data_IF_450204019215
#
_entry.id   IF_450204019215
#
_cell.length_a   1.000
_cell.length_b   1.000
_cell.length_c   1.000
_cell.angle_alpha   90.00
_cell.angle_beta   90.00
_cell.angle_gamma   90.00
#
_symmetry.space_group_name_H-M   'P 1'
#
loop_
_entity.id
_entity.type
_entity.pdbx_description
1 polymer ?
#
# COMPACT_ATOMS: atom_id res chain seq x y z
N UNK A 1 12.25 -19.16 12.77
CA UNK A 1 12.12 -18.67 11.07
C UNK A 1 10.37 -18.18 11.36
N UNK A 2 9.60 -18.90 11.61
CA UNK A 2 8.13 -18.15 11.42
C UNK A 2 7.78 -17.02 12.84
N UNK A 3 8.30 -17.26 13.65
CA UNK A 3 8.11 -16.42 14.57
C UNK A 3 8.87 -14.64 14.24
N UNK A 4 9.71 -14.59 13.66
CA UNK A 4 10.47 -13.73 13.20
C UNK A 4 9.78 -13.04 12.23
N UNK A 5 9.98 -13.55 10.93
CA UNK A 5 8.81 -13.16 9.44
C UNK A 5 7.57 -12.49 10.21
N UNK A 6 6.46 -12.76 11.20
CA UNK A 6 6.15 -12.38 11.75
C UNK A 6 5.58 -11.43 12.57
N UNK A 7 7.10 -11.24 13.11
CA UNK A 7 6.97 -9.98 13.96
C UNK A 7 7.54 -8.95 13.19
N UNK A 8 8.98 -8.89 11.87
CA UNK A 8 8.66 -8.18 11.15
C UNK A 8 7.37 -7.83 10.07
N UNK A 9 6.80 -8.09 9.76
CA UNK A 9 5.32 -8.39 8.97
C UNK A 9 4.67 -6.95 9.78
N UNK A 10 4.75 -7.33 11.06
CA UNK A 10 3.74 -6.51 12.17
C UNK A 10 4.80 -5.20 12.61
N UNK A 11 5.69 -5.15 12.37
CA UNK A 11 6.38 -3.49 12.11
C UNK A 11 6.50 -3.20 11.55
N UNK A 12 6.64 -4.16 9.97
CA UNK A 12 6.38 -2.96 9.09
C UNK A 12 4.69 -2.42 8.99
N UNK A 13 3.87 -3.25 8.83
CA UNK A 13 2.70 -2.66 9.27
C UNK A 13 2.29 -1.72 9.86
N UNK A 14 2.79 -1.29 11.17
CA UNK A 14 2.60 -0.39 11.89
C UNK A 14 3.78 0.42 11.61
N UNK A 15 4.42 0.70 11.00
CA UNK A 15 5.30 1.69 10.13
C UNK A 15 4.38 2.26 9.04
N UNK A 16 4.08 1.48 7.93
CA UNK A 16 3.32 1.79 7.44
C UNK A 16 1.99 2.55 7.36
N UNK A 17 1.30 2.38 7.99
CA UNK A 17 0.08 2.87 8.78
C UNK A 17 -0.13 3.99 9.52
N UNK A 18 1.17 3.94 10.64
CA UNK A 18 1.97 5.11 11.00
C UNK A 18 2.42 6.27 10.59
N UNK A 19 2.43 6.08 9.14
CA UNK A 19 3.31 6.72 8.05
C UNK A 19 1.92 7.77 7.01
N UNK A 20 1.01 6.58 6.90
CA UNK A 20 -0.32 7.12 5.96
C UNK A 20 -1.31 8.16 6.80
N UNK A 21 -1.68 7.20 7.84
CA UNK A 21 -3.00 7.83 9.04
C UNK A 21 -2.88 8.88 9.26
N UNK A 22 -1.39 9.61 9.68
CA UNK A 22 -0.96 11.02 10.21
C UNK A 22 -1.01 11.79 8.93
N UNK A 23 -0.74 11.13 7.70
CA UNK A 23 -0.20 12.15 6.33
C UNK A 23 -1.60 12.55 5.87
N UNK A 24 -2.87 11.58 6.14
CA UNK A 24 -4.40 12.47 5.88
C UNK A 24 -4.69 12.82 6.75
N UNK A 25 -4.58 12.82 8.13
CA UNK A 25 -5.32 13.52 8.98
C UNK A 25 -4.39 15.54 9.20
N UNK A 26 -3.19 15.05 8.67
CA UNK A 26 -2.28 16.18 8.69
C UNK A 26 -2.85 17.56 7.37
N UNK A 27 -2.97 16.63 6.21
CA UNK A 27 -3.94 17.04 5.01
C UNK A 27 -5.48 17.44 5.06
N UNK A 28 -6.02 17.00 6.18
CA UNK A 28 -7.47 16.98 6.65
C UNK A 28 -7.02 18.52 7.07
N UNK A 29 -6.75 18.97 8.27
CA UNK A 29 -6.00 20.12 9.31
C UNK A 29 -5.89 21.26 7.88
N UNK A 30 -4.36 20.99 6.93
CA UNK A 30 -4.08 22.41 6.48
C UNK A 30 -4.53 22.52 5.02
N UNK A 31 -5.36 21.02 4.77
CA UNK A 31 -5.25 21.57 3.21
C UNK A 31 -6.26 22.50 2.67
N UNK A 32 -7.32 22.88 3.44
CA UNK A 32 -7.80 24.27 2.85
C UNK A 32 -7.33 25.29 3.08
N UNK A 33 -6.15 25.43 4.27
CA UNK A 33 -5.02 26.69 4.05
C UNK A 33 -4.60 27.45 3.04
N UNK A 34 -4.27 28.78 2.62
CA UNK A 34 -3.74 29.20 1.86
C UNK A 34 -1.99 29.87 2.47
N UNK A 35 -1.89 29.99 3.79
CA UNK A 35 -1.23 30.10 4.29
C UNK A 35 0.09 29.20 3.81
N UNK A 36 1.28 29.78 3.22
CA UNK A 36 2.14 29.21 2.92
C UNK A 36 3.76 28.62 3.43
N UNK A 37 3.60 29.25 4.55
CA UNK A 37 4.31 28.99 5.54
C UNK A 37 3.87 27.82 6.98
N UNK A 38 2.60 27.73 6.57
CA UNK A 38 1.77 26.66 7.38
C UNK A 38 2.03 25.31 6.41
N UNK A 39 1.98 25.40 5.23
CA UNK A 39 1.19 24.52 4.27
C UNK A 39 3.23 23.96 4.29
N UNK A 40 4.14 24.65 4.34
CA UNK A 40 5.41 24.24 4.20
C UNK A 40 6.00 23.06 5.58
N UNK A 41 5.41 23.88 6.86
CA UNK A 41 5.83 22.98 7.88
C UNK A 41 5.27 21.61 7.92
N UNK A 42 3.85 21.86 7.18
CA UNK A 42 3.27 20.36 6.86
C UNK A 42 3.58 19.79 5.92
N UNK A 43 4.15 20.12 4.86
CA UNK A 43 5.08 19.21 3.90
C UNK A 43 6.10 18.84 4.77
N UNK A 44 7.27 19.34 5.24
CA UNK A 44 8.26 19.07 5.83
C UNK A 44 7.70 17.81 6.61
N UNK A 45 6.94 17.83 7.50
CA UNK A 45 6.15 16.81 8.20
C UNK A 45 5.60 15.66 7.47
N UNK A 46 5.48 15.63 6.18
CA UNK A 46 4.48 14.45 5.89
C UNK A 46 5.81 13.93 5.25
N UNK A 47 6.52 14.83 4.64
CA UNK A 47 8.35 14.18 4.08
C UNK A 47 9.06 13.33 4.93
N UNK A 48 9.03 13.73 5.92
CA UNK A 48 9.32 13.01 6.68
C UNK A 48 9.15 11.70 7.47
N UNK A 49 7.81 11.34 7.51
CA UNK A 49 7.21 10.79 7.95
C UNK A 49 7.27 9.18 6.71
N UNK A 50 6.90 10.18 5.38
CA UNK A 50 6.96 9.49 4.14
C UNK A 50 8.41 8.42 4.14
N UNK A 51 9.83 9.24 4.70
CA UNK A 51 10.52 8.98 4.28
C UNK A 51 11.31 7.83 5.36
N UNK A 52 10.74 8.08 7.36
CA UNK A 52 11.25 7.73 7.81
C UNK A 52 10.21 6.49 8.44
N UNK A 53 8.77 6.38 8.07
CA UNK A 53 8.48 5.23 8.34
C UNK A 53 7.52 4.46 7.60
N UNK A 54 6.56 5.55 6.37
CA UNK A 54 6.03 4.49 5.40
C UNK A 54 6.84 3.49 4.37
N UNK A 55 8.02 4.49 3.76
CA UNK A 55 8.86 3.62 2.85
C UNK A 55 9.57 2.42 3.61
N UNK A 56 10.37 2.79 4.89
CA UNK A 56 11.04 1.23 5.17
C UNK A 56 9.93 0.40 5.63
N UNK A 57 8.69 0.54 5.82
CA UNK A 57 7.67 0.15 6.74
C UNK A 57 7.32 -0.91 5.57
N UNK A 58 6.53 -0.12 4.27
CA UNK A 58 6.19 -1.15 3.42
C UNK A 58 7.00 -1.48 2.68
N UNK A 59 8.67 -1.71 2.76
CA UNK A 59 9.57 -2.33 2.64
C UNK A 59 9.88 -3.62 3.21
N UNK A 60 9.88 -3.86 4.55
CA UNK A 60 9.64 -4.42 5.50
C UNK A 60 8.94 -5.34 5.32
N UNK A 61 7.27 -4.96 5.40
CA UNK A 61 6.03 -5.81 5.03
C UNK A 61 5.77 -6.24 3.97
N UNK A 62 6.34 -6.15 2.78
CA UNK A 62 6.54 -7.12 1.58
C UNK A 62 7.77 -8.06 1.61
N UNK A 63 8.72 -7.74 1.66
CA UNK A 63 9.87 -8.81 2.14
C UNK A 63 9.55 -9.71 3.14
N UNK A 64 8.72 -9.11 4.55
CA UNK A 64 8.43 -10.10 5.09
C UNK A 64 7.36 -10.85 5.45
N UNK A 65 6.68 -10.20 4.27
CA UNK A 65 4.98 -11.41 3.74
C UNK A 65 5.60 -12.21 2.66
N UNK A 66 6.50 -11.66 1.94
CA UNK A 66 7.05 -12.64 0.71
C UNK A 66 7.68 -13.84 1.03
N UNK A 67 8.73 -13.50 2.06
CA UNK A 67 9.58 -14.79 3.13
C UNK A 67 8.38 -15.48 3.32
N UNK A 68 7.56 -15.19 4.00
CA UNK A 68 6.73 -16.00 4.50
C UNK A 68 5.85 -17.03 3.32
N UNK A 69 5.34 -16.56 2.19
CA UNK A 69 4.52 -17.15 0.94
C UNK A 69 5.75 -18.25 0.68
N UNK A 70 6.92 -17.84 0.43
CA UNK A 70 7.83 -18.97 -0.37
C UNK A 70 8.22 -20.19 0.87
N UNK A 71 8.51 -19.43 2.02
CA UNK A 71 8.62 -20.67 2.76
C UNK A 71 7.71 -21.70 3.41
N UNK A 72 6.45 -21.21 3.36
CA UNK A 72 4.98 -22.17 3.11
C UNK A 72 4.89 -22.91 2.05
N UNK A 73 4.97 -24.54 2.11
CA UNK A 73 4.29 -25.08 0.90
C UNK A 73 3.55 -24.98 0.47
N UNK A 74 2.84 -23.79 0.44
CA UNK A 74 1.81 -23.21 -0.42
C UNK A 74 1.88 -23.59 -2.17
N UNK A 75 0.99 -24.32 -3.02
CA UNK A 75 1.51 -24.20 -4.45
C UNK A 75 1.01 -23.26 -4.57
N UNK A 76 1.47 -22.14 -5.07
CA UNK A 76 1.52 -20.79 -5.10
C UNK A 76 0.56 -20.62 -6.82
N UNK A 77 0.84 -21.71 -7.55
CA UNK A 77 -0.47 -21.93 -8.74
C UNK A 77 -1.66 -22.00 -8.45
N UNK A 78 -2.12 -23.25 -7.39
CA UNK A 78 -3.30 -23.72 -6.71
C UNK A 78 -4.30 -22.62 -6.22
N UNK A 79 -3.68 -21.63 -5.82
CA UNK A 79 -4.55 -20.13 -4.81
C UNK A 79 -4.61 -19.14 -5.73
N UNK A 80 -5.52 -18.56 -6.77
CA UNK A 80 -5.72 -17.58 -7.21
C UNK A 80 -5.67 -16.17 -6.34
N UNK A 81 -5.64 -16.54 -4.96
CA UNK A 81 -5.96 -15.47 -3.63
C UNK A 81 -4.44 -14.83 -3.60
N UNK A 82 -3.84 -16.11 -3.35
CA UNK A 82 -2.49 -15.41 -2.92
C UNK A 82 -1.40 -14.81 -3.90
N UNK A 83 -1.61 -15.29 -5.38
CA UNK A 83 -1.14 -14.49 -6.57
C UNK A 83 -1.39 -12.87 -6.64
N UNK A 84 -3.30 -12.68 -5.94
CA UNK A 84 -4.07 -11.83 -6.25
C UNK A 84 -3.40 -10.75 -5.43
N UNK A 85 -3.12 -11.53 -4.08
CA UNK A 85 -2.04 -10.39 -2.79
C UNK A 85 -0.94 -10.09 -3.59
N UNK A 86 -0.18 -10.86 -3.96
CA UNK A 86 1.41 -10.69 -4.25
C UNK A 86 1.39 -9.26 -5.48
N UNK A 87 0.51 -9.52 -6.39
CA UNK A 87 -0.11 -8.62 -7.24
C UNK A 87 -0.32 -7.19 -6.55
N UNK A 88 -1.06 -6.81 -5.68
CA UNK A 88 -1.38 -6.31 -5.03
C UNK A 88 -0.22 -5.44 -4.42
N UNK A 89 0.30 -6.42 -3.62
CA UNK A 89 1.33 -5.87 -2.56
C UNK A 89 2.06 -5.20 -4.05
N UNK A 90 2.88 -5.86 -4.76
CA UNK A 90 3.83 -5.58 -5.99
C UNK A 90 3.38 -4.14 -6.43
N UNK A 91 1.96 -3.65 -6.49
CA UNK A 91 1.32 -2.62 -7.18
C UNK A 91 1.57 -1.30 -6.45
N UNK A 92 1.05 -1.64 -4.56
CA UNK A 92 1.27 -0.91 -3.63
C UNK A 92 2.90 -0.04 -3.33
N UNK A 93 3.98 -1.42 -3.49
CA UNK A 93 5.17 -1.39 -3.79
C UNK A 93 5.72 -0.21 -4.80
N UNK A 94 5.65 -0.77 -5.80
CA UNK A 94 5.81 0.02 -7.23
C UNK A 94 5.32 1.49 -7.14
N UNK A 95 4.08 1.81 -7.01
CA UNK A 95 3.48 3.22 -7.08
C UNK A 95 4.27 3.85 -5.47
N UNK A 96 4.08 3.39 -4.43
CA UNK A 96 4.50 4.00 -3.04
C UNK A 96 5.86 4.14 -3.46
N UNK A 97 6.81 3.29 -4.01
CA UNK A 97 8.25 3.71 -3.72
C UNK A 97 8.44 4.53 -5.39
N UNK A 98 8.16 4.04 -6.24
CA UNK A 98 8.54 5.06 -7.53
C UNK A 98 8.09 6.01 -7.93
N UNK A 99 6.89 6.04 -7.67
CA UNK A 99 5.78 7.62 -7.97
C UNK A 99 5.72 8.38 -6.99
N UNK A 100 5.19 7.85 -5.99
CA UNK A 100 4.27 8.71 -4.38
C UNK A 100 5.49 9.15 -3.67
N UNK A 101 6.77 8.29 -3.00
CA UNK A 101 7.64 8.73 -2.51
C UNK A 101 8.38 10.62 -3.34
N UNK A 102 8.74 10.24 -4.40
CA UNK A 102 9.22 11.26 -5.27
C UNK A 102 8.25 12.26 -5.55
N UNK A 103 7.07 12.15 -5.64
CA UNK A 103 6.07 13.16 -5.77
C UNK A 103 6.13 14.03 -4.84
N UNK A 104 5.92 13.28 -3.49
CA UNK A 104 5.86 14.17 -1.56
C UNK A 104 7.53 14.73 -1.66
N UNK A 105 8.43 14.31 -1.92
CA UNK A 105 9.22 15.10 -2.46
C UNK A 105 9.05 16.20 -3.16
N UNK A 106 8.96 16.11 -4.42
CA UNK A 106 8.73 17.37 -5.04
C UNK A 106 7.82 18.31 -5.01
N UNK A 107 6.60 17.94 -3.97
CA UNK A 107 5.47 18.70 -3.72
C UNK A 107 5.94 19.48 -2.49
N UNK A 108 6.65 19.05 -1.33
CA UNK A 108 7.16 19.61 -0.82
C UNK A 108 8.48 20.48 -0.58
N UNK A 109 9.74 20.73 -1.61
CA UNK A 109 10.24 21.42 -2.07
C UNK A 109 9.38 22.80 -2.94
N UNK A 110 8.60 22.56 -3.66
CA UNK A 110 7.25 23.52 -3.79
C UNK A 110 6.89 24.47 -2.66
N UNK A 111 6.71 23.45 -1.85
CA UNK A 111 6.11 24.19 -0.70
C UNK A 111 6.96 25.02 -0.07
N UNK A 112 8.37 24.70 0.29
CA UNK A 112 9.09 25.22 0.62
C UNK A 112 9.78 26.73 -0.28
N UNK A 113 9.71 26.57 -1.43
CA UNK A 113 9.49 27.73 -2.27
C UNK A 113 8.68 28.54 -1.82
N UNK A 114 7.47 28.16 -2.16
CA UNK A 114 6.52 29.26 -1.62
C UNK A 114 6.38 30.03 -0.65
N UNK A 115 6.42 29.17 0.73
CA UNK A 115 7.14 30.09 2.27
C UNK A 115 8.06 30.50 1.86
N UNK A 116 9.05 30.34 1.00
CA UNK A 116 10.29 31.46 0.81
C UNK A 116 10.04 32.96 -0.20
N UNK A 117 8.80 32.77 -0.75
CA UNK A 117 8.18 33.70 -1.58
C UNK A 117 7.28 34.64 -0.76
N UNK A 118 6.59 33.91 0.33
CA UNK A 118 5.71 34.98 1.47
C UNK A 118 4.22 34.43 0.23
N UNK A 119 4.01 33.36 -0.71
CA UNK A 119 3.17 33.35 -1.17
C UNK A 119 2.66 32.01 -1.81
N UNK A 120 1.92 30.93 -1.71
CA UNK A 120 1.24 29.68 -2.91
C UNK A 120 1.64 29.90 -4.17
N UNK A 121 2.89 29.37 -4.95
CA UNK A 121 3.18 29.23 -6.55
C UNK A 121 1.94 28.43 -6.97
N UNK A 122 1.69 28.73 -8.01
CA UNK A 122 0.63 28.55 -8.97
C UNK A 122 0.99 26.80 -9.31
N UNK A 123 2.19 26.23 -9.39
CA UNK A 123 2.29 24.82 -9.07
C UNK A 123 2.42 23.97 -8.16
N UNK A 124 1.55 24.68 -7.04
CA UNK A 124 1.93 23.56 -6.03
C UNK A 124 0.37 22.44 -5.83
N UNK A 125 -0.83 23.51 -5.98
CA UNK A 125 -1.97 22.78 -6.69
C UNK A 125 -2.37 21.84 -7.47
N UNK A 126 -1.35 22.19 -8.56
CA UNK A 126 -1.36 20.91 -9.76
C UNK A 126 -0.92 19.27 -9.39
N UNK A 127 0.57 20.04 -8.68
CA UNK A 127 1.58 18.56 -8.48
C UNK A 127 0.76 18.39 -6.95
N UNK A 128 -0.34 18.40 -5.97
CA UNK A 128 -0.22 18.86 -4.73
C UNK A 128 -1.64 17.73 -4.97
N UNK A 129 -2.02 17.66 -6.35
CA UNK A 129 -3.77 17.14 -6.60
C UNK A 129 -3.08 15.79 -7.15
N UNK A 130 -1.94 15.66 -7.98
CA UNK A 130 -1.27 14.45 -8.70
C UNK A 130 -0.83 13.20 -7.50
N UNK A 131 -0.04 14.10 -6.77
CA UNK A 131 0.27 13.30 -5.24
C UNK A 131 -0.82 12.97 -4.64
N UNK A 132 -2.36 13.34 -4.39
CA UNK A 132 -3.07 12.92 -3.69
C UNK A 132 -4.02 11.60 -4.42
N UNK A 133 -4.08 11.74 -5.72
CA UNK A 133 -4.33 10.78 -6.79
C UNK A 133 -3.37 9.56 -6.81
N UNK A 134 -2.51 9.58 -6.83
CA UNK A 134 -1.86 8.11 -6.47
C UNK A 134 -1.86 7.88 -5.07
N UNK A 135 -2.12 9.04 -4.22
CA UNK A 135 -1.66 8.29 -2.57
C UNK A 135 -3.06 7.78 -2.53
N UNK A 136 -4.45 8.80 -3.14
CA UNK A 136 -6.19 7.65 -2.95
C UNK A 136 -5.65 6.48 -3.49
N UNK A 137 -5.05 6.08 -4.34
CA UNK A 137 -5.26 4.91 -5.41
C UNK A 137 -4.05 3.73 -4.81
N UNK A 138 -3.43 4.51 -3.82
CA UNK A 138 -2.32 3.33 -2.62
C UNK A 138 -3.08 2.80 -2.16
N UNK A 139 -3.90 3.92 -1.41
CA UNK A 139 -4.16 3.47 0.13
C UNK A 139 -5.56 2.59 -0.24
N UNK A 140 -6.47 2.55 -1.27
CA UNK A 140 -7.16 1.48 -2.16
C UNK A 140 -6.94 0.53 -2.43
N UNK A 141 -5.94 0.53 -2.69
CA UNK A 141 -4.92 -0.63 -3.02
C UNK A 141 -4.79 -1.64 -2.00
N UNK A 142 -4.80 -0.71 -0.89
CA UNK A 142 -4.21 -1.37 1.02
C UNK A 142 -5.91 -1.82 1.17
N UNK A 143 -6.62 -1.00 0.97
CA UNK A 143 -7.61 -1.35 1.55
C UNK A 143 -8.21 -2.89 0.70
N UNK A 144 -7.80 -2.87 0.06
CA UNK A 144 -8.01 -4.49 -0.52
C UNK A 144 -7.84 -5.46 -0.87
N UNK A 145 -6.43 -4.98 -0.36
CA UNK A 145 -5.67 -6.23 -0.17
C UNK A 145 -5.52 -6.50 1.61
N UNK A 146 -6.18 -5.81 2.01
CA UNK A 146 -6.61 -5.73 3.78
C UNK A 146 -8.06 -6.90 3.58
N UNK A 147 -9.00 -6.15 3.01
CA UNK A 147 -10.28 -7.28 2.59
C UNK A 147 -10.34 -8.59 1.87
N UNK A 148 -9.49 -8.67 1.29
CA UNK A 148 -8.41 -10.16 0.68
C UNK A 148 -8.11 -10.59 1.48
N UNK A 149 -7.31 -9.99 2.71
CA UNK A 149 -6.31 -10.83 3.58
C UNK A 149 -7.68 -11.65 5.05
N UNK A 150 -8.62 -10.67 5.16
CA UNK A 150 -9.61 -10.71 6.40
C UNK A 150 -10.93 -12.03 5.43
N UNK A 151 -11.05 -11.42 4.37
CA UNK A 151 -12.32 -12.30 4.28
C UNK A 151 -12.03 -13.41 3.08
N UNK A 152 -10.89 -13.73 2.57
CA UNK A 152 -9.87 -15.06 2.27
C UNK A 152 -10.79 -15.74 1.14
N UNK A 153 -11.61 -15.08 -0.02
CA UNK A 153 -12.50 -15.69 -0.58
C UNK A 153 -12.09 -16.74 -1.36
N UNK A 154 -12.85 -17.77 -0.84
CA UNK A 154 -12.68 -19.14 -0.93
C UNK A 154 -13.17 -19.33 -2.95
N UNK A 155 -12.37 -19.10 -3.25
CA UNK A 155 -12.24 -19.63 -4.93
C UNK A 155 -11.75 -21.01 -5.59
N UNK A 156 -13.01 -21.35 -4.17
CA UNK A 156 -12.89 -23.24 -4.42
C UNK A 156 -13.28 -23.47 -5.64
N UNK A 157 -12.06 -23.57 -6.29
CA UNK A 157 -12.24 -24.21 -7.95
C UNK A 157 -13.03 -25.42 -7.40
N UNK A 158 -14.24 -25.86 -8.17
CA UNK A 158 -15.13 -26.79 -8.57
C UNK A 158 -13.98 -27.93 -8.40
N UNK A 159 -13.94 -28.88 -7.34
CA UNK A 159 -13.69 -30.10 -7.39
C UNK A 159 -14.55 -31.21 -7.22
N UNK A 160 -16.04 -30.48 -6.89
CA UNK A 160 -17.06 -31.54 -6.90
C UNK A 160 -17.56 -31.42 -8.42
N UNK A 161 -17.49 -31.00 -8.96
CA UNK A 161 -18.07 -31.23 -10.51
C UNK A 161 -17.04 -32.99 -10.87
N UNK A 162 -15.43 -32.69 -10.84
CA UNK A 162 -14.47 -33.87 -11.61
C UNK A 162 -14.89 -35.34 -10.74
N UNK A 163 -15.84 -35.16 -9.33
CA UNK A 163 -15.60 -36.18 -8.86
C UNK A 163 -17.33 -36.64 -8.87
N UNK A 164 -18.50 -35.86 -9.33
CA UNK A 164 -19.58 -36.54 -10.08
C UNK A 164 -19.26 -37.54 -11.08
N UNK A 165 -18.62 -36.77 -12.12
CA UNK A 165 -18.35 -37.56 -13.47
C UNK A 165 -17.59 -38.63 -12.98
N UNK A 166 -16.93 -39.13 -12.02
CA UNK A 166 -16.18 -40.44 -11.68
C UNK A 166 -17.31 -40.90 -11.08
N UNK A 167 -18.39 -41.04 -10.18
CA UNK A 167 -19.15 -41.95 -10.07
C UNK A 167 -20.59 -42.13 -11.05
N UNK A 168 -20.98 -41.43 -11.85
CA UNK A 168 -21.65 -41.86 -12.72
C UNK A 168 -21.29 -42.58 -14.12
N UNK A 169 -19.72 -43.44 -13.95
CA UNK A 169 -19.73 -44.45 -14.72
C UNK A 169 -20.02 -46.38 -14.13
N UNK A 170 -21.25 -46.23 -14.05
CA UNK A 170 -21.44 -47.53 -13.51
C UNK A 170 -20.52 -48.80 -14.32
N UNK A 171 -19.65 -49.05 -13.73
CA UNK A 171 -18.99 -50.47 -14.41
C UNK A 171 -20.38 -51.31 -14.57
N UNK A 172 -20.02 -52.01 -16.19
CA UNK A 172 -20.34 -52.58 -16.92
C UNK A 172 -19.75 -54.00 -17.09
N UNK A 173 -20.56 -54.98 -17.22
CA UNK A 173 -19.97 -56.49 -16.46
C UNK A 173 -19.65 -56.69 -18.12
#
# INVERSE_FOLDING_TARGET
>A
MKKTAKLLHLIGLVMFLGGILPSIVMNSVVGASTDAVLIDHQRLFVSAITWALTIPGMWVLIVAGGLTALAGKYRLVEHRWLIAKLVLAALILLNGTFILAPLVSQVTSIAEQSAAQGQLLPTYMPLKAQEDLYGIANFLMLVVAFLLAIYKPSFRRTQQGAQADRQATPASP
#
